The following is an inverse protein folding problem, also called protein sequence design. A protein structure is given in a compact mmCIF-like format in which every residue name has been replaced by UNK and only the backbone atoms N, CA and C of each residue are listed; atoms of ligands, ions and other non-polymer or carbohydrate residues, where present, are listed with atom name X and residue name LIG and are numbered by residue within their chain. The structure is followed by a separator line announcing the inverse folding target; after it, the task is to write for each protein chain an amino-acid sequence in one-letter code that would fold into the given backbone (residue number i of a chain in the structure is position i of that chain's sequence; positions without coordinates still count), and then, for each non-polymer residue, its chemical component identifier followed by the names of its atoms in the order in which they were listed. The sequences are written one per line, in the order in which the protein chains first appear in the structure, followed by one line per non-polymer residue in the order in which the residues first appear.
data_IF_447012071517
#
_entry.id   IF_447012071517
#
_cell.length_a   1.000
_cell.length_b   1.000
_cell.length_c   1.000
_cell.angle_alpha   90.00
_cell.angle_beta   90.00
_cell.angle_gamma   90.00
#
_symmetry.space_group_name_H-M   'P 1'
#
loop_
_entity.id
_entity.type
_entity.pdbx_description
1 polymer ?
#
# COMPACT_ATOMS: atom_id res chain seq x y z
N UNK A 1 4.78 5.02 2.32
CA UNK A 1 5.86 3.67 2.40
C UNK A 1 5.16 2.91 1.17
N UNK A 2 6.33 2.52 0.70
CA UNK A 2 5.97 1.61 -0.82
C UNK A 2 5.27 0.26 -0.66
N UNK A 3 5.70 -0.34 0.87
CA UNK A 3 4.62 -2.02 0.54
C UNK A 3 3.57 -1.70 0.86
N UNK A 4 2.75 -0.21 1.37
CA UNK A 4 1.62 -0.29 1.20
C UNK A 4 0.51 0.24 0.28
N UNK A 5 1.72 1.14 -0.51
CA UNK A 5 1.04 1.48 -1.88
C UNK A 5 1.68 1.01 -3.27
N UNK A 6 0.95 -0.08 -3.87
CA UNK A 6 1.90 -0.90 -4.85
C UNK A 6 1.26 1.06 -5.95
N UNK A 7 0.54 1.51 -6.27
CA UNK A 7 0.65 2.58 -7.12
C UNK A 7 1.09 3.44 -6.59
N UNK A 8 2.14 3.75 -5.62
CA UNK A 8 2.61 5.16 -4.70
C UNK A 8 3.26 6.31 -5.95
N UNK A 9 3.54 5.83 -7.30
CA UNK A 9 4.23 6.86 -7.72
C UNK A 9 2.92 7.58 -8.62
N UNK A 10 1.89 6.90 -8.78
CA UNK A 10 0.38 7.50 -9.19
C UNK A 10 0.00 8.79 -8.26
N UNK A 11 -0.25 7.85 -6.70
CA UNK A 11 -0.54 8.64 -6.07
C UNK A 11 -0.27 10.14 -5.70
N UNK A 12 1.25 9.91 -5.47
CA UNK A 12 2.31 10.95 -5.41
C UNK A 12 2.03 12.13 -6.23
N UNK A 13 2.24 11.47 -7.50
CA UNK A 13 1.37 12.54 -8.89
C UNK A 13 0.50 13.23 -8.56
N UNK A 14 -0.53 12.56 -8.19
CA UNK A 14 -2.45 12.93 -8.39
C UNK A 14 -2.81 14.03 -6.98
N UNK A 15 -1.06 13.58 -5.98
CA UNK A 15 -1.89 14.26 -4.90
C UNK A 15 -3.30 13.56 -3.64
N UNK A 16 -2.98 12.41 -4.57
CA UNK A 16 -3.80 10.87 -3.38
C UNK A 16 -3.88 10.45 -2.40
N UNK A 17 -4.41 10.50 -1.33
CA UNK A 17 -4.59 9.76 -0.21
C UNK A 17 -3.38 8.10 -0.35
N UNK A 18 -2.56 8.39 0.76
CA UNK A 18 -1.63 6.94 0.42
C UNK A 18 -2.26 6.27 1.68
N UNK A 19 -2.48 4.40 1.71
CA UNK A 19 -2.74 3.43 2.29
C UNK A 19 -1.85 4.00 3.54
N UNK A 20 -2.36 3.71 4.50
CA UNK A 20 -1.85 3.24 6.04
C UNK A 20 -1.11 2.19 5.98
N UNK A 21 0.11 1.53 6.22
CA UNK A 21 0.51 0.06 6.44
C UNK A 21 0.56 0.01 7.75
N UNK A 22 -0.01 -1.51 7.99
CA UNK A 22 0.15 -1.88 8.86
C UNK A 22 1.12 -3.05 9.43
N UNK A 23 1.97 -2.88 10.69
CA UNK A 23 3.65 -2.75 10.96
C UNK A 23 2.95 -4.31 11.82
N UNK A 24 1.76 -5.13 11.98
CA UNK A 24 2.00 -6.29 12.72
C UNK A 24 1.84 -7.36 11.31
N UNK A 25 1.86 -7.19 10.24
CA UNK A 25 2.06 -8.04 8.80
C UNK A 25 2.80 -7.71 7.89
N UNK A 26 3.64 -7.20 8.47
CA UNK A 26 5.13 -7.22 7.45
C UNK A 26 5.72 -8.12 7.37
N UNK A 27 5.64 -9.03 8.66
CA UNK A 27 6.85 -10.13 8.26
C UNK A 27 5.99 -11.87 8.74
N UNK A 28 4.87 -11.95 8.24
CA UNK A 28 3.65 -12.45 8.91
C UNK A 28 3.93 -13.85 8.07
N UNK A 29 5.09 -13.96 6.55
CA UNK A 29 4.55 -15.03 5.84
C UNK A 29 3.60 -15.74 4.82
N UNK A 30 2.12 -14.44 4.83
CA UNK A 30 1.47 -14.60 4.38
C UNK A 30 1.11 -13.59 2.94
N UNK A 31 0.18 -13.57 2.43
CA UNK A 31 -0.55 -12.94 1.82
C UNK A 31 -0.80 -11.10 2.22
N UNK A 32 -1.08 -11.25 3.58
CA UNK A 32 -2.16 -9.99 4.33
C UNK A 32 -0.88 -9.01 4.60
N UNK A 33 -1.09 -8.11 4.20
CA UNK A 33 0.09 -6.69 4.27
C UNK A 33 1.34 -6.67 3.21
N UNK A 34 1.31 -7.77 2.67
CA UNK A 34 2.01 -7.91 1.82
C UNK A 34 1.97 -7.60 -0.34
N UNK A 35 0.68 -8.38 -0.74
CA UNK A 35 0.30 -8.51 -1.95
C UNK A 35 -1.27 -8.07 -2.00
N UNK A 36 -2.06 -7.62 -0.58
CA UNK A 36 -3.56 -7.40 -0.54
C UNK A 36 -3.70 -5.76 -0.69
N UNK A 37 -2.58 -4.92 -1.01
CA UNK A 37 -2.63 -3.45 -0.51
C UNK A 37 -3.56 -3.15 -1.92
N UNK A 38 -4.82 -2.48 -1.50
CA UNK A 38 -5.55 -2.06 -2.61
C UNK A 38 -4.83 -0.88 -3.28
N UNK A 39 -4.96 -1.12 -4.92
CA UNK A 39 -4.74 0.51 -5.72
C UNK A 39 -5.69 1.67 -5.49
N UNK A 40 -5.29 3.01 -6.00
CA UNK A 40 -6.72 3.72 -5.60
C UNK A 40 -7.25 3.70 -6.85
N UNK A 41 -8.21 3.56 -7.15
CA UNK A 41 -9.17 3.97 -7.42
C UNK A 41 -9.88 5.44 -7.97
N UNK A 42 -9.58 6.28 -8.69
CA UNK A 42 -9.81 7.58 -9.48
C UNK A 42 -11.40 7.53 -9.18
#
# INVERSE_FOLDING_TARGET
MALANPDLVERIRAGAPLNTPDPATFYGGGAAGYTDYPTHTA
#
